data_IF_255324544721
#
_entry.id   IF_255324544721
#
_cell.length_a   1.000
_cell.length_b   1.000
_cell.length_c   1.000
_cell.angle_alpha   90.00
_cell.angle_beta   90.00
_cell.angle_gamma   90.00
#
_symmetry.space_group_name_H-M   'P 1'
#
loop_
_entity.id
_entity.type
_entity.pdbx_description
1 polymer ?
#
# COMPACT_ATOMS: atom_id res chain seq x y z
N UNK A 1 39.69 22.49 -26.02
CA UNK A 1 37.86 21.69 -25.29
C UNK A 1 38.28 20.93 -24.42
N UNK A 2 37.83 21.83 -23.06
CA UNK A 2 38.11 21.26 -21.57
C UNK A 2 36.84 20.02 -20.85
N UNK A 3 36.96 19.08 -21.01
CA UNK A 3 36.56 18.18 -20.63
C UNK A 3 36.03 18.62 -18.80
N UNK A 4 35.00 18.96 -18.31
CA UNK A 4 34.81 19.12 -17.25
C UNK A 4 34.65 18.26 -16.64
N UNK A 5 35.22 18.41 -15.15
CA UNK A 5 35.59 17.19 -14.30
C UNK A 5 34.13 16.32 -13.27
N UNK A 6 33.13 17.59 -13.54
CA UNK A 6 32.26 17.76 -12.55
C UNK A 6 30.53 16.64 -12.64
N UNK A 7 30.65 16.26 -13.49
CA UNK A 7 30.19 15.03 -13.81
C UNK A 7 30.32 13.66 -13.48
N UNK A 8 31.20 13.46 -13.53
CA UNK A 8 31.98 11.93 -12.89
C UNK A 8 32.06 11.68 -11.80
N UNK A 9 31.90 12.85 -10.94
CA UNK A 9 31.88 12.77 -9.58
C UNK A 9 30.53 12.71 -8.87
N UNK A 10 29.76 13.30 -9.18
CA UNK A 10 27.72 12.96 -9.57
C UNK A 10 27.85 11.55 -9.81
N UNK A 11 28.33 10.97 -10.65
CA UNK A 11 27.80 9.57 -11.09
C UNK A 11 28.22 8.69 -10.45
N UNK A 12 29.51 8.94 -9.75
CA UNK A 12 30.58 7.82 -8.35
C UNK A 12 29.35 7.85 -7.19
N UNK A 13 29.04 9.33 -7.12
CA UNK A 13 28.14 9.65 -5.55
C UNK A 13 27.01 8.94 -5.23
N UNK A 14 26.39 9.43 -6.28
CA UNK A 14 24.78 8.50 -6.78
C UNK A 14 24.76 7.30 -6.81
N UNK A 15 25.80 6.15 -7.43
CA UNK A 15 25.60 4.65 -7.62
C UNK A 15 26.38 4.08 -5.77
N UNK A 16 27.02 5.02 -5.34
CA UNK A 16 27.42 4.72 -3.93
C UNK A 16 26.01 5.19 -2.67
N UNK A 17 25.54 5.87 -3.30
CA UNK A 17 24.26 6.30 -2.30
C UNK A 17 22.92 5.36 -2.84
N UNK A 18 23.25 4.07 -4.06
CA UNK A 18 22.21 3.78 -4.31
C UNK A 18 22.39 2.60 -3.80
N UNK A 19 23.63 1.82 -4.01
CA UNK A 19 24.23 0.67 -3.29
C UNK A 19 24.46 0.68 -1.74
N UNK A 20 24.25 1.90 -0.99
CA UNK A 20 23.76 1.97 0.43
C UNK A 20 22.48 2.18 0.89
N UNK A 21 21.78 2.81 -0.52
CA UNK A 21 20.19 2.48 0.06
C UNK A 21 19.61 1.03 -0.10
N UNK A 22 20.36 0.25 -1.42
CA UNK A 22 19.97 -1.10 -1.20
C UNK A 22 20.45 -2.67 0.04
N UNK A 23 21.64 -1.37 0.47
CA UNK A 23 22.12 -2.35 1.50
C UNK A 23 21.25 -1.94 2.77
N UNK A 24 20.70 -0.92 2.99
CA UNK A 24 20.09 -0.72 4.05
C UNK A 24 18.56 -1.42 4.00
N UNK A 25 17.87 -1.05 2.35
CA UNK A 25 16.62 -1.93 2.43
C UNK A 25 16.90 -3.52 2.69
N UNK A 26 18.03 -4.61 1.94
CA UNK A 26 18.08 -5.30 2.35
C UNK A 26 17.81 -6.29 4.02
N UNK A 27 18.72 -4.76 4.71
CA UNK A 27 18.92 -5.31 6.26
C UNK A 27 17.70 -5.43 6.84
N UNK A 28 16.71 -3.99 6.59
CA UNK A 28 15.88 -3.87 7.24
C UNK A 28 14.60 -4.82 6.78
N UNK A 29 14.41 -5.40 5.26
CA UNK A 29 14.01 -6.04 5.24
C UNK A 29 13.63 -7.84 5.71
N UNK A 30 14.99 -7.76 6.03
CA UNK A 30 15.49 -9.53 6.25
C UNK A 30 15.07 -9.58 7.95
N UNK A 31 15.53 -8.01 8.50
CA UNK A 31 15.00 -8.25 9.64
C UNK A 31 13.57 -8.13 10.23
N UNK A 32 13.30 -6.77 10.05
CA UNK A 32 11.85 -7.04 9.93
C UNK A 32 10.72 -8.25 9.39
N UNK A 33 11.16 -9.19 8.36
CA UNK A 33 10.96 -10.69 8.36
C UNK A 33 10.69 -11.28 9.35
N UNK A 34 12.00 -11.50 9.74
CA UNK A 34 12.63 -12.38 10.65
C UNK A 34 12.12 -12.33 12.56
N UNK A 35 12.47 -11.16 12.81
CA UNK A 35 12.14 -10.42 14.17
C UNK A 35 11.26 -9.86 14.60
N UNK A 36 9.99 -9.01 13.31
CA UNK A 36 8.90 -8.47 13.34
C UNK A 36 9.38 -6.83 13.84
N UNK A 37 8.40 -5.69 14.09
CA UNK A 37 8.78 -4.12 14.15
C UNK A 37 9.09 -4.17 15.23
N UNK A 38 8.83 -4.53 16.31
CA UNK A 38 9.01 -4.42 17.81
C UNK A 38 10.29 -4.30 18.09
N UNK A 39 11.25 -5.96 18.13
CA UNK A 39 12.06 -6.38 18.26
C UNK A 39 13.02 -5.82 17.80
N UNK A 40 13.20 -5.09 16.16
CA UNK A 40 14.11 -4.93 15.52
C UNK A 40 14.53 -3.83 15.88
N UNK A 41 15.85 -2.95 15.69
CA UNK A 41 16.10 -1.71 16.32
C UNK A 41 16.74 -0.55 15.21
N UNK A 42 17.35 0.27 15.17
CA UNK A 42 18.11 0.76 13.81
C UNK A 42 19.43 0.67 13.90
N UNK A 43 20.17 0.23 15.06
CA UNK A 43 21.56 0.05 15.13
C UNK A 43 21.41 -1.73 14.62
N UNK A 44 20.36 -2.41 14.64
CA UNK A 44 20.94 -3.95 14.03
C UNK A 44 20.54 -3.48 12.75
N UNK A 45 19.63 -2.77 12.07
CA UNK A 45 19.79 -2.22 10.44
C UNK A 45 20.76 -1.81 10.47
N UNK A 46 21.41 -0.84 10.95
CA UNK A 46 23.20 -0.19 10.76
C UNK A 46 24.21 -1.27 10.74
N UNK A 47 24.10 -2.16 11.44
CA UNK A 47 25.23 -2.72 11.81
C UNK A 47 24.90 -3.93 10.57
N UNK A 48 23.76 -4.42 10.37
CA UNK A 48 23.53 -5.39 8.98
C UNK A 48 23.93 -4.67 7.78
N UNK A 49 23.42 -4.07 7.98
CA UNK A 49 24.00 -2.82 6.47
C UNK A 49 25.30 -2.67 6.38
N UNK A 50 25.91 -2.64 7.04
CA UNK A 50 27.29 -2.05 7.49
C UNK A 50 27.81 -0.36 7.00
N UNK A 51 26.87 -0.05 7.55
CA UNK A 51 27.08 1.60 7.84
C UNK A 51 27.05 2.05 9.19
N UNK A 52 27.51 3.32 9.59
CA UNK A 52 27.22 4.31 10.65
C UNK A 52 25.82 4.41 10.97
N UNK A 53 25.37 4.23 12.05
CA UNK A 53 24.09 4.57 12.27
C UNK A 53 23.53 5.85 12.31
N UNK A 54 24.45 7.27 12.30
CA UNK A 54 24.29 8.55 11.53
C UNK A 54 24.23 8.64 9.96
N UNK A 55 24.22 7.68 9.54
CA UNK A 55 24.17 7.43 8.19
C UNK A 55 23.09 6.55 7.78
N UNK A 56 22.54 6.15 8.60
CA UNK A 56 21.00 5.45 8.07
C UNK A 56 20.09 6.27 8.24
N UNK A 57 19.74 7.19 9.23
CA UNK A 57 19.30 8.44 9.45
C UNK A 57 19.39 9.52 8.16
N UNK A 58 20.01 9.40 7.37
CA UNK A 58 20.43 10.09 6.10
C UNK A 58 19.10 9.84 5.04
N UNK A 59 18.89 7.86 5.14
CA UNK A 59 17.79 7.92 4.40
C UNK A 59 16.66 7.26 4.70
N UNK A 60 16.50 7.45 6.02
CA UNK A 60 15.09 7.00 6.97
C UNK A 60 15.30 7.74 7.74
N UNK A 61 14.55 8.82 7.98
CA UNK A 61 14.36 9.68 10.14
C UNK A 61 13.87 8.87 10.46
N UNK A 62 13.35 7.52 10.92
CA UNK A 62 12.77 6.68 11.87
C UNK A 62 12.75 5.07 11.59
N UNK A 63 12.59 4.39 12.65
CA UNK A 63 12.54 2.88 12.67
C UNK A 63 11.04 2.96 11.95
N UNK A 64 10.34 3.43 11.83
CA UNK A 64 8.69 4.17 11.27
C UNK A 64 9.16 3.91 9.61
N UNK A 65 9.62 5.02 9.26
CA UNK A 65 9.96 4.95 8.01
C UNK A 65 11.07 3.72 7.00
N UNK A 66 11.76 3.07 7.87
CA UNK A 66 12.60 2.14 7.59
C UNK A 66 11.28 0.97 6.87
N UNK A 67 10.23 0.61 7.72
CA UNK A 67 9.20 -0.55 7.80
C UNK A 67 8.26 0.32 6.63
N UNK A 68 8.29 1.33 6.01
CA UNK A 68 7.54 2.00 5.16
C UNK A 68 7.90 1.87 4.25
N UNK A 69 9.57 2.19 3.96
CA UNK A 69 10.63 1.55 2.49
C UNK A 69 10.86 0.17 2.27
N UNK A 70 10.11 -0.64 3.07
CA UNK A 70 10.33 -2.03 2.67
C UNK A 70 8.95 -2.55 2.34
N UNK A 71 7.81 -1.95 3.08
CA UNK A 71 6.95 -2.96 3.30
C UNK A 71 5.98 -2.06 2.24
N UNK A 72 6.20 -0.52 1.55
CA UNK A 72 5.77 -0.16 0.48
C UNK A 72 6.22 -1.16 -1.06
N UNK A 73 7.66 -1.97 -1.25
CA UNK A 73 7.72 -2.13 -2.32
C UNK A 73 6.82 -3.52 -1.86
N UNK A 74 6.84 -4.43 -1.33
CA UNK A 74 5.90 -5.79 -1.26
C UNK A 74 3.97 -5.10 -1.54
N UNK A 75 3.74 -3.93 -1.17
CA UNK A 75 2.58 -3.07 -1.19
C UNK A 75 2.70 -3.35 -2.83
N UNK A 76 3.19 -2.37 -3.52
CA UNK A 76 3.22 -2.42 -4.71
C UNK A 76 3.10 -3.65 -5.03
N UNK A 77 4.18 -4.46 -5.14
CA UNK A 77 3.89 -6.04 -5.62
C UNK A 77 2.61 -6.49 -6.06
N UNK A 78 2.33 -6.37 -4.75
CA UNK A 78 0.79 -7.15 -3.96
C UNK A 78 -0.35 -6.31 -4.83
N UNK A 79 -0.37 -5.34 -4.98
CA UNK A 79 -1.30 -4.36 -5.91
C UNK A 79 -1.07 -4.56 -7.59
N UNK A 80 0.38 -5.03 -7.72
CA UNK A 80 0.59 -5.18 -9.44
C UNK A 80 -0.05 -6.64 -9.91
N UNK A 81 0.55 -7.79 -8.76
CA UNK A 81 -0.30 -8.63 -9.13
C UNK A 81 -2.22 -9.08 -9.01
N UNK A 82 -2.78 -8.21 -7.93
CA UNK A 82 -4.05 -8.25 -8.03
C UNK A 82 -4.45 -7.13 -8.89
N UNK A 83 -4.21 -6.56 -9.66
CA UNK A 83 -4.45 -5.32 -10.72
C UNK A 83 -4.71 -6.54 -12.21
N UNK A 84 -3.00 -7.05 -11.98
CA UNK A 84 -3.42 -8.45 -13.40
C UNK A 84 -4.60 -9.50 -13.03
N UNK A 85 -4.99 -9.78 -12.33
CA UNK A 85 -6.25 -11.09 -11.66
C UNK A 85 -7.29 -9.70 -12.45
N UNK A 86 -7.58 -8.48 -11.91
CA UNK A 86 -8.74 -7.75 -11.61
C UNK A 86 -9.50 -7.75 -13.09
N UNK A 87 -8.20 -7.24 -13.92
CA UNK A 87 -8.11 -7.47 -15.87
C UNK A 87 -9.05 -8.50 -16.11
N UNK A 88 -8.88 -9.40 -15.88
CA UNK A 88 -9.75 -10.68 -15.78
C UNK A 88 -10.82 -11.31 -15.58
N UNK A 89 -11.41 -10.25 -15.05
CA UNK A 89 -13.30 -10.13 -14.27
C UNK A 89 -13.63 -9.35 -14.88
N UNK A 90 -15.08 -9.93 -15.24
CA UNK A 90 -16.02 -9.55 -15.80
C UNK A 90 -16.89 -8.71 -14.83
N UNK A 91 -17.03 -9.28 -13.22
CA UNK A 91 -18.17 -8.63 -12.44
C UNK A 91 -17.55 -8.05 -11.69
N UNK A 92 -17.73 -6.70 -10.79
CA UNK A 92 -16.87 -5.75 -10.64
C UNK A 92 -16.29 -5.68 -9.31
N UNK A 93 -17.64 -6.79 -8.56
CA UNK A 93 -17.18 -7.50 -7.21
C UNK A 93 -16.27 -8.11 -7.26
N UNK A 94 -15.74 -8.88 -8.33
CA UNK A 94 -15.22 -9.76 -8.58
C UNK A 94 -13.87 -9.16 -8.85
N UNK A 95 -14.09 -8.40 -9.28
CA UNK A 95 -12.84 -7.96 -9.71
C UNK A 95 -12.03 -7.00 -9.00
N UNK A 96 -13.03 -6.55 -7.68
CA UNK A 96 -12.15 -5.74 -7.20
C UNK A 96 -11.59 -6.39 -5.44
N UNK A 97 -12.52 -8.02 -5.31
CA UNK A 97 -11.94 -8.79 -4.72
C UNK A 97 -10.32 -9.42 -5.38
N UNK A 98 -10.74 -9.52 -6.57
CA UNK A 98 -9.34 -10.06 -6.74
C UNK A 98 -8.19 -8.86 -6.86
N UNK A 99 -8.65 -7.77 -6.76
CA UNK A 99 -7.24 -6.72 -6.83
C UNK A 99 -7.14 -6.89 -4.95
N UNK A 100 -7.95 -6.77 -4.17
CA UNK A 100 -7.46 -6.41 -2.58
C UNK A 100 -6.83 -7.60 -2.28
N UNK A 101 -7.16 -9.21 -2.49
CA UNK A 101 -6.78 -10.29 -2.09
C UNK A 101 -5.37 -10.32 -2.00
N UNK A 102 -3.98 -9.91 -3.08
CA UNK A 102 -2.31 -10.18 -2.44
C UNK A 102 -2.43 -8.63 -1.40
N UNK A 103 -2.89 -7.99 -1.10
CA UNK A 103 -2.81 -6.71 0.17
C UNK A 103 -3.33 -7.55 1.02
N UNK A 104 -4.50 -8.47 1.25
CA UNK A 104 -5.26 -9.64 2.31
C UNK A 104 -3.93 -10.70 2.33
N UNK A 105 -3.40 -11.09 1.22
CA UNK A 105 -2.07 -12.27 1.83
C UNK A 105 -1.01 -11.54 2.22
N UNK A 106 -0.64 -10.45 2.01
CA UNK A 106 0.64 -9.68 2.19
C UNK A 106 0.57 -9.45 3.87
N UNK A 107 -0.61 -8.92 3.92
CA UNK A 107 -1.37 -8.96 5.56
C UNK A 107 -1.17 -9.75 6.82
N UNK A 108 -1.84 -10.35 6.40
CA UNK A 108 -1.62 -11.85 7.00
C UNK A 108 -0.73 -12.65 7.46
N UNK A 109 0.74 -12.43 6.40
CA UNK A 109 2.00 -12.76 6.57
C UNK A 109 2.74 -12.51 7.54
N UNK A 110 2.20 -11.40 8.17
CA UNK A 110 3.10 -10.75 8.91
C UNK A 110 2.39 -9.53 10.05
N UNK A 111 1.29 -10.11 10.23
CA UNK A 111 -0.01 -9.02 11.41
C UNK A 111 1.24 -7.64 12.07
N UNK A 112 1.64 -8.44 12.79
CA UNK A 112 2.88 -7.26 13.50
C UNK A 112 3.34 -6.07 13.01
N UNK A 113 3.94 -6.48 11.90
CA UNK A 113 4.42 -5.35 11.01
C UNK A 113 3.30 -4.94 10.05
N UNK A 114 2.39 -5.62 9.42
CA UNK A 114 0.72 -5.04 9.08
C UNK A 114 0.52 -3.58 10.04
N UNK A 115 0.18 -3.60 10.81
CA UNK A 115 -0.19 -3.07 11.78
C UNK A 115 1.00 -2.07 12.45
N UNK A 116 1.88 -1.83 12.74
CA UNK A 116 2.78 -1.31 12.54
C UNK A 116 3.15 -0.18 11.31
N UNK A 117 2.71 -1.00 10.38
CA UNK A 117 3.43 -0.03 8.79
C UNK A 117 1.53 1.00 8.76
N UNK A 118 0.51 0.15 9.01
CA UNK A 118 -0.64 1.40 9.27
C UNK A 118 -0.33 2.32 10.02
N UNK A 119 -0.04 2.13 11.47
CA UNK A 119 0.01 3.07 12.34
C UNK A 119 1.13 4.04 11.54
N UNK A 120 2.51 3.76 11.04
CA UNK A 120 3.17 4.68 10.63
C UNK A 120 2.49 5.68 9.03
N UNK A 121 1.31 4.92 8.56
CA UNK A 121 0.92 5.19 7.66
C UNK A 121 -0.02 6.71 7.68
N UNK A 122 -0.90 6.10 8.51
CA UNK A 122 -1.96 7.20 9.51
C UNK A 122 -1.36 8.23 10.13
N UNK A 123 -0.46 8.36 11.06
CA UNK A 123 -0.05 9.23 12.13
C UNK A 123 1.17 9.22 11.91
N UNK A 124 2.08 8.98 11.25
CA UNK A 124 3.53 9.08 10.86
C UNK A 124 3.69 11.05 10.48
N UNK A 125 4.89 11.51 10.15
CA UNK A 125 5.23 12.53 10.24
C UNK A 125 4.75 13.03 8.85
N UNK A 126 4.12 14.01 8.14
CA UNK A 126 3.93 14.65 6.40
C UNK A 126 4.71 14.17 6.09
N UNK A 127 6.27 14.96 6.36
CA UNK A 127 7.55 14.92 5.96
C UNK A 127 8.11 14.04 5.40
N UNK A 128 7.94 12.64 6.16
CA UNK A 128 8.64 11.17 5.21
C UNK A 128 8.40 11.10 4.44
N UNK A 129 9.18 11.05 3.35
CA UNK A 129 8.84 10.60 1.90
C UNK A 129 8.57 8.91 1.49
N UNK A 130 8.56 7.76 2.11
CA UNK A 130 8.15 7.10 2.16
C UNK A 130 6.66 6.56 2.69
N UNK A 131 6.52 7.71 3.66
CA UNK A 131 4.97 7.60 4.12
C UNK A 131 3.96 8.51 2.97
N UNK A 132 4.88 9.68 2.35
CA UNK A 132 4.25 9.66 0.68
C UNK A 132 4.11 8.76 -0.19
N UNK A 133 5.01 7.82 -0.31
CA UNK A 133 4.94 6.73 -1.42
C UNK A 133 3.81 5.72 -0.85
N UNK A 134 3.78 5.18 0.49
CA UNK A 134 3.03 4.41 1.17
C UNK A 134 1.01 5.52 0.76
N UNK A 135 0.76 6.49 0.59
CA UNK A 135 -0.38 7.31 0.73
C UNK A 135 -0.67 6.93 -1.31
N UNK A 136 0.70 7.43 -1.89
CA UNK A 136 0.33 7.24 -3.32
C UNK A 136 0.18 5.57 -4.00
N UNK A 137 0.55 4.61 -3.19
CA UNK A 137 -0.22 3.34 -2.94
C UNK A 137 -1.50 3.01 -2.86
N UNK A 138 -2.06 3.98 -1.95
CA UNK A 138 -3.48 3.68 -1.40
C UNK A 138 -4.39 4.69 -2.19
N UNK A 139 -3.92 5.87 -3.03
CA UNK A 139 -4.52 6.78 -4.06
C UNK A 139 -4.53 5.38 -5.07
N UNK A 140 -3.55 4.80 -5.70
CA UNK A 140 -3.39 4.33 -6.85
C UNK A 140 -4.08 2.96 -6.93
N UNK A 141 -4.70 2.50 -5.46
CA UNK A 141 -5.35 1.07 -5.09
C UNK A 141 -7.01 1.84 -5.23
N UNK A 142 -7.22 3.15 -4.34
CA UNK A 142 -8.47 3.35 -4.88
C UNK A 142 -8.89 4.47 -6.23
N UNK A 143 -8.20 4.65 -7.00
CA UNK A 143 -8.70 4.64 -8.06
C UNK A 143 -8.66 3.78 -9.02
N UNK A 144 -8.00 2.77 -8.80
CA UNK A 144 -8.29 0.95 -9.80
C UNK A 144 -9.50 0.74 -9.23
N UNK A 145 -10.24 0.74 -8.23
CA UNK A 145 -11.18 0.59 -7.84
C UNK A 145 -12.38 1.55 -8.45
N UNK A 146 -12.35 2.54 -8.39
CA UNK A 146 -13.05 3.33 -9.26
C UNK A 146 -13.03 3.29 -10.72
N UNK A 147 -11.89 3.20 -11.39
CA UNK A 147 -11.55 2.69 -12.86
C UNK A 147 -12.79 1.48 -13.18
N UNK A 148 -12.74 0.07 -12.12
CA UNK A 148 -12.97 -0.89 -12.39
C UNK A 148 -14.85 -0.73 -12.10
N UNK A 149 -15.09 0.61 -10.99
CA UNK A 149 -16.53 0.41 -11.03
C UNK A 149 -17.62 1.28 -12.24
N UNK A 150 -16.32 2.28 -12.49
CA UNK A 150 -16.70 2.86 -13.78
C UNK A 150 -16.84 2.27 -15.10
N UNK A 151 -16.03 1.56 -15.43
CA UNK A 151 -15.87 1.32 -16.88
C UNK A 151 -17.22 -0.19 -16.39
N UNK A 152 -17.46 -1.01 -15.54
CA UNK A 152 -18.62 -1.52 -15.01
C UNK A 152 -20.41 -1.07 -15.37
N UNK A 153 -20.32 0.38 -15.33
CA UNK A 153 -21.46 1.07 -15.07
C UNK A 153 -21.57 1.48 -16.75
N UNK A 154 -20.54 1.99 -17.30
CA UNK A 154 -20.32 2.14 -18.84
C UNK A 154 -20.83 1.24 -19.60
N UNK A 155 -20.25 0.09 -19.34
CA UNK A 155 -20.49 -1.23 -19.87
C UNK A 155 -22.11 -1.81 -19.73
N UNK A 156 -22.78 -1.56 -18.80
CA UNK A 156 -24.03 -1.49 -18.58
C UNK A 156 -25.43 -0.12 -18.85
N UNK A 157 -24.60 0.46 -19.50
CA UNK A 157 -25.26 1.48 -19.89
C UNK A 157 -25.63 2.38 -18.38
N UNK A 158 -25.45 2.17 -17.11
CA UNK A 158 -25.16 3.30 -16.30
C UNK A 158 -24.27 4.70 -16.27
N UNK A 159 -25.06 6.03 -16.68
CA UNK A 159 -24.05 6.99 -16.58
C UNK A 159 -24.75 7.93 -15.65
N UNK A 160 -24.46 7.93 -14.42
CA UNK A 160 -25.05 9.32 -13.71
C UNK A 160 -24.40 10.41 -14.50
N UNK A 161 -25.23 11.60 -13.82
CA UNK A 161 -24.28 13.12 -14.35
C UNK A 161 -22.71 13.15 -13.53
N UNK A 162 -23.02 12.38 -12.14
CA UNK A 162 -21.79 12.65 -11.13
C UNK A 162 -20.61 11.19 -11.12
N UNK A 163 -20.60 10.45 -11.92
CA UNK A 163 -20.16 9.30 -12.13
C UNK A 163 -18.25 9.04 -11.70
N UNK A 164 -18.01 9.84 -11.81
CA UNK A 164 -16.62 9.82 -11.39
C UNK A 164 -16.58 10.53 -9.86
N UNK A 165 -16.92 11.13 -9.45
CA UNK A 165 -17.14 11.46 -8.14
C UNK A 165 -17.90 10.37 -7.13
N UNK A 166 -18.96 9.74 -8.23
CA UNK A 166 -19.19 8.61 -6.95
C UNK A 166 -18.49 7.49 -7.34
N UNK A 167 -17.72 6.94 -8.17
CA UNK A 167 -17.07 5.85 -8.25
C UNK A 167 -15.66 6.14 -7.29
N UNK A 168 -15.37 7.14 -7.11
CA UNK A 168 -13.84 7.75 -6.16
C UNK A 168 -14.50 7.99 -5.02
N UNK A 169 -15.47 8.39 -4.79
CA UNK A 169 -15.89 7.82 -3.29
C UNK A 169 -16.74 6.25 -2.80
N UNK A 170 -17.12 5.63 -3.74
CA UNK A 170 -17.05 4.02 -3.74
C UNK A 170 -15.62 3.20 -3.61
N UNK A 171 -14.51 3.88 -4.30
CA UNK A 171 -13.02 3.25 -4.30
C UNK A 171 -12.58 3.77 -2.76
N UNK A 172 -12.75 4.86 -2.20
CA UNK A 172 -12.21 4.99 -0.92
C UNK A 172 -13.29 4.35 0.40
N UNK A 173 -14.33 4.41 0.17
CA UNK A 173 -15.20 3.22 1.04
C UNK A 173 -14.62 2.09 0.68
N UNK A 174 -14.22 1.75 0.09
CA UNK A 174 -13.64 0.29 -0.35
C UNK A 174 -12.14 0.03 0.37
N UNK A 175 -11.46 0.83 0.69
CA UNK A 175 -10.19 1.09 1.21
C UNK A 175 -10.64 1.54 2.41
N UNK A 176 -11.87 2.14 3.00
CA UNK A 176 -11.84 1.92 4.27
C UNK A 176 -11.98 1.12 4.71
N UNK A 177 -13.26 0.04 4.19
CA UNK A 177 -13.49 -1.40 4.81
C UNK A 177 -11.96 -2.39 4.63
N UNK A 178 -11.28 -2.34 3.56
CA UNK A 178 -10.42 -3.27 3.93
C UNK A 178 -9.25 -2.63 4.69
N UNK A 179 -9.39 -1.44 5.40
CA UNK A 179 -8.55 -0.90 5.93
C UNK A 179 -8.89 -1.27 7.51
N UNK A 180 -9.67 -1.15 7.83
CA UNK A 180 -10.46 -1.92 8.84
C UNK A 180 -10.70 -3.63 9.19
N UNK A 181 -10.60 -4.29 7.79
CA UNK A 181 -10.57 -5.33 7.86
C UNK A 181 -8.81 -6.19 8.08
N UNK A 182 -8.27 -4.91 8.22
CA UNK A 182 -6.61 -5.17 8.08
C UNK A 182 -6.27 -4.43 9.41
N UNK A 183 -7.06 -3.91 10.08
CA UNK A 183 -7.02 -3.83 11.76
C UNK A 183 -7.52 -4.44 12.37
N UNK A 184 -8.33 -5.30 11.82
CA UNK A 184 -8.72 -6.48 12.93
C UNK A 184 -8.64 -7.55 14.00
N UNK A 185 -6.77 -7.52 14.08
CA UNK A 185 -5.97 -8.67 14.55
C UNK A 185 -5.84 -7.73 15.43
N UNK A 186 -5.73 -6.36 15.88
CA UNK A 186 -5.34 -5.62 16.68
C UNK A 186 -6.39 -4.99 17.55
N UNK A 187 -7.54 -4.48 17.08
CA UNK A 187 -8.61 -4.64 17.66
C UNK A 187 -9.62 -4.76 18.89
N UNK A 188 -9.59 -6.16 17.98
CA UNK A 188 -10.68 -7.43 18.73
C UNK A 188 -11.92 -6.81 18.32
N UNK A 189 -12.14 -6.15 17.52
CA UNK A 189 -13.05 -5.44 17.05
C UNK A 189 -14.30 -6.80 16.01
N UNK A 190 -15.58 -6.79 15.99
CA UNK A 190 -16.23 -7.77 15.11
C UNK A 190 -15.69 -9.47 15.43
N UNK A 191 -15.07 -9.48 16.95
CA UNK A 191 -14.49 -10.98 17.11
C UNK A 191 -15.84 -12.03 17.21
N UNK A 192 -15.28 -13.03 16.23
CA UNK A 192 -15.91 -14.39 15.28
C UNK A 192 -16.55 -14.27 14.22
N UNK A 193 -16.05 -12.91 13.61
CA UNK A 193 -16.00 -12.73 12.29
C UNK A 193 -15.48 -13.42 11.20
N UNK A 194 -15.29 -13.85 10.31
CA UNK A 194 -14.44 -14.15 9.12
C UNK A 194 -14.37 -12.75 8.06
N UNK A 195 -13.07 -11.47 8.76
CA UNK A 195 -12.81 -10.64 7.92
C UNK A 195 -12.78 -10.67 6.28
N UNK A 196 -12.00 -11.68 5.73
CA UNK A 196 -12.44 -12.25 4.10
C UNK A 196 -13.75 -11.85 3.65
N UNK A 197 -14.65 -12.82 4.57
CA UNK A 197 -15.79 -12.79 4.24
C UNK A 197 -17.11 -11.90 4.62
N UNK A 198 -16.74 -10.49 5.59
CA UNK A 198 -17.01 -9.62 5.83
C UNK A 198 -16.95 -8.14 4.94
N UNK A 199 -15.37 -8.63 4.16
CA UNK A 199 -14.94 -7.13 3.27
C UNK A 199 -15.50 -7.73 1.89
N UNK A 200 -15.69 -9.19 1.67
CA UNK A 200 -16.59 -10.07 0.60
C UNK A 200 -17.77 -9.11 -0.06
N UNK A 201 -18.49 -9.52 1.77
CA UNK A 201 -19.88 -8.70 1.46
C UNK A 201 -19.88 -6.88 1.83
N UNK A 202 -19.29 -5.87 2.09
CA UNK A 202 -19.04 -4.83 1.72
C UNK A 202 -18.78 -4.45 0.46
N UNK A 203 -17.72 -4.97 0.35
CA UNK A 203 -17.34 -4.84 -1.24
C UNK A 203 -18.91 -5.08 -2.56
N UNK A 204 -19.36 -5.98 -2.23
CA UNK A 204 -20.57 -6.34 -2.54
C UNK A 204 -21.91 -5.28 -2.78
N UNK A 205 -22.05 -4.96 -1.30
CA UNK A 205 -22.93 -3.93 -1.46
C UNK A 205 -22.42 -2.49 -1.39
N UNK A 206 -21.57 -2.00 -1.71
CA UNK A 206 -21.03 -0.79 -1.96
C UNK A 206 -20.82 -0.58 -3.53
N UNK A 207 -20.64 -1.83 -4.78
CA UNK A 207 -20.59 -2.13 -6.33
C UNK A 207 -22.22 -2.30 -6.24
N UNK A 208 -23.34 -2.76 -5.40
CA UNK A 208 -24.39 -2.64 -6.06
C UNK A 208 -25.41 -0.85 -5.51
N UNK A 209 -24.76 -0.84 -4.50
CA UNK A 209 -25.31 0.77 -3.99
C UNK A 209 -24.34 1.92 -5.21
N UNK A 210 -23.24 1.78 -6.11
CA UNK A 210 -23.20 2.35 -7.15
C UNK A 210 -23.69 2.15 -8.35
N UNK A 211 -24.36 1.11 -8.57
CA UNK A 211 -25.03 0.56 -9.66
C UNK A 211 -26.25 0.78 -9.67
N UNK A 212 -26.39 0.81 -8.66
CA UNK A 212 -28.16 1.37 -8.35
C UNK A 212 -28.60 2.82 -9.42
N UNK A 213 -29.53 2.67 -10.08
CA UNK A 213 -29.77 3.84 -11.04
C UNK A 213 -30.50 4.51 -9.82
N UNK A 214 -30.54 5.65 -9.94
CA UNK A 214 -30.99 6.89 -8.77
C UNK A 214 -32.38 6.67 -9.32
N UNK A 215 -33.53 6.13 -8.02
CA UNK A 215 -34.85 6.31 -8.49
C UNK A 215 -35.72 7.20 -9.00
N UNK A 216 -35.97 6.95 -9.90
CA UNK A 216 -37.31 8.12 -10.31
C UNK A 216 -38.22 8.61 -9.07
N UNK A 217 -37.88 9.99 -8.91
CA UNK A 217 -38.42 10.59 -7.54
C UNK A 217 -39.59 10.71 -8.32
#
# INVERSE_FOLDING_TARGET
MVHSPRDVRGGRRARKMLDKQGRIFEAAAHLFAENGFERVTTQQISDRADIAAGTLFRYAASKGELLLMVYNEEFRAALDAGERVARERTDPGAAITALVRPVLDLAARRVENTIAYQRELLFGPPTEQYRAEGLALVQRLESTIADILAASARSRGVEPPDMHERAELAGRSVFAVLHLALAQPSTGAHAGHDAAADLRGQIAQIVAGFLARKGEQ
#
